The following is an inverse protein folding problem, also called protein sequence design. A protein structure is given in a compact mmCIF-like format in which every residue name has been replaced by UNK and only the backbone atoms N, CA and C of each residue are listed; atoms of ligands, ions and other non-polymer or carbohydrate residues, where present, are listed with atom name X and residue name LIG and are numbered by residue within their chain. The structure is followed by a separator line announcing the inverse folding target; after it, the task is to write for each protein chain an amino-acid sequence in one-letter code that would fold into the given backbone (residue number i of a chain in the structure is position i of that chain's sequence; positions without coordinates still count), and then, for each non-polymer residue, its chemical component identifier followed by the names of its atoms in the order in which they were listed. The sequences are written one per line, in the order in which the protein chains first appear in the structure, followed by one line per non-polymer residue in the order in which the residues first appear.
data_IF_154338145085
#
_entry.id   IF_154338145085
#
_cell.length_a   1.000
_cell.length_b   1.000
_cell.length_c   1.000
_cell.angle_alpha   90.00
_cell.angle_beta   90.00
_cell.angle_gamma   90.00
#
_symmetry.space_group_name_H-M   'P 1'
#
loop_
_entity.id
_entity.type
_entity.pdbx_description
1 polymer ?
#
# COMPACT_ATOMS: atom_id res chain seq x y z
N UNK A 1 -10.66 27.05 0.00
CA UNK A 1 -9.18 27.36 -0.65
C UNK A 1 -9.15 25.44 -0.94
N UNK A 2 -8.54 25.16 -2.20
CA UNK A 2 -8.30 23.51 -2.66
C UNK A 2 -6.91 23.73 -2.04
N UNK A 3 -7.10 22.08 -1.77
CA UNK A 3 -5.36 21.66 -1.29
C UNK A 3 -5.01 21.29 -2.54
N UNK A 4 -3.42 21.44 -2.72
CA UNK A 4 -3.10 21.13 -3.98
C UNK A 4 -2.27 19.73 -3.72
N UNK A 5 -2.45 19.06 -4.94
CA UNK A 5 -1.49 17.22 -4.86
C UNK A 5 -1.23 17.34 -6.01
N UNK A 6 -0.23 16.49 -5.72
CA UNK A 6 0.96 16.30 -6.53
C UNK A 6 0.94 14.44 -6.92
N UNK A 7 0.43 13.83 -8.21
CA UNK A 7 0.33 12.39 -8.24
C UNK A 7 1.16 12.11 -9.59
N UNK A 8 1.97 10.69 -9.75
CA UNK A 8 2.55 10.37 -11.05
C UNK A 8 1.02 9.48 -11.19
N UNK A 9 0.93 8.53 -12.38
CA UNK A 9 0.22 7.59 -12.42
C UNK A 9 0.71 6.02 -11.67
N UNK A 10 1.21 5.99 -10.71
CA UNK A 10 1.56 5.25 -10.10
C UNK A 10 1.43 5.32 -8.63
N UNK A 11 1.03 6.68 -7.89
CA UNK A 11 1.16 6.89 -6.80
C UNK A 11 -0.20 6.14 -6.43
N UNK A 12 0.16 5.99 -5.17
CA UNK A 12 -1.21 4.98 -4.46
C UNK A 12 -2.55 5.87 -3.89
N UNK A 13 -3.00 5.38 -5.08
CA UNK A 13 -4.03 6.19 -5.08
C UNK A 13 -5.25 6.25 -4.33
N UNK A 14 -4.82 5.41 -2.85
CA UNK A 14 -5.44 5.82 -1.53
C UNK A 14 -5.38 6.52 -0.94
N UNK A 15 -4.37 7.56 -1.15
CA UNK A 15 -4.95 9.07 -0.47
C UNK A 15 -5.95 10.08 -1.37
N UNK A 16 -6.11 10.17 -2.61
CA UNK A 16 -6.73 10.38 -3.84
C UNK A 16 -8.86 9.92 -2.91
N UNK A 17 -8.24 8.36 -3.09
CA UNK A 17 -10.25 7.62 -2.44
C UNK A 17 -10.08 8.35 -1.45
N UNK A 18 -9.68 8.79 -0.27
CA UNK A 18 -9.52 9.37 1.20
C UNK A 18 -10.18 10.85 1.10
N UNK A 19 -9.29 11.70 0.21
CA UNK A 19 -9.51 12.89 -0.43
C UNK A 19 -11.71 13.09 -0.96
N UNK A 20 -11.66 11.87 -1.66
CA UNK A 20 -12.89 11.84 -2.31
C UNK A 20 -14.30 11.54 -1.29
N UNK A 21 -13.57 10.28 -0.39
CA UNK A 21 -14.58 9.83 0.66
C UNK A 21 -15.02 10.89 1.44
N UNK A 22 -13.81 11.86 1.70
CA UNK A 22 -14.13 12.81 2.92
C UNK A 22 -14.68 14.07 2.17
N UNK A 23 -14.92 14.14 0.98
CA UNK A 23 -15.27 15.35 0.36
C UNK A 23 -14.56 16.37 0.21
N UNK A 24 -12.98 16.25 0.56
CA UNK A 24 -12.48 17.65 0.66
C UNK A 24 -12.04 18.27 -0.85
N UNK A 25 -12.43 19.34 -0.97
CA UNK A 25 -11.72 19.96 -2.30
C UNK A 25 -10.36 19.75 -2.67
N UNK A 26 -9.87 19.23 -3.63
CA UNK A 26 -8.48 18.73 -4.13
C UNK A 26 -8.15 19.36 -5.15
N UNK A 27 -6.75 19.36 -5.52
CA UNK A 27 -6.10 20.04 -6.92
C UNK A 27 -4.83 19.26 -7.12
N UNK A 28 -4.96 18.22 -8.04
CA UNK A 28 -4.29 17.16 -8.80
C UNK A 28 -2.83 17.61 -9.40
N UNK A 29 -2.10 17.55 -9.40
CA UNK A 29 -0.70 18.14 -9.99
C UNK A 29 0.34 16.71 -9.99
N UNK A 30 0.57 16.69 -11.69
CA UNK A 30 1.73 16.06 -12.21
C UNK A 30 3.30 16.11 -11.36
N UNK A 31 3.97 15.17 -11.40
CA UNK A 31 5.22 15.62 -11.17
C UNK A 31 5.52 16.28 -12.33
N UNK A 32 5.82 16.79 -13.52
CA UNK A 32 6.15 17.41 -14.20
C UNK A 32 5.60 18.54 -14.52
N UNK A 33 4.91 18.95 -13.48
CA UNK A 33 4.17 20.06 -13.18
C UNK A 33 5.38 21.07 -12.66
N UNK A 34 5.38 22.37 -12.91
CA UNK A 34 6.56 23.39 -12.22
C UNK A 34 6.82 22.92 -10.47
N UNK A 35 5.55 23.25 -10.14
CA UNK A 35 5.19 23.26 -8.75
C UNK A 35 5.85 22.11 -7.69
N UNK A 36 5.81 20.83 -8.74
CA UNK A 36 7.05 19.75 -8.08
C UNK A 36 8.29 19.77 -8.20
N UNK A 37 8.74 20.71 -9.07
CA UNK A 37 10.59 20.73 -9.39
C UNK A 37 10.95 22.13 -8.62
N UNK A 38 10.09 23.28 -8.02
CA UNK A 38 10.79 24.11 -7.40
C UNK A 38 9.87 24.33 -5.80
N UNK A 39 8.92 23.16 -5.71
CA UNK A 39 8.54 23.41 -4.28
C UNK A 39 8.74 21.95 -3.51
N UNK A 40 8.33 20.94 -3.62
CA UNK A 40 7.98 19.69 -3.25
C UNK A 40 9.06 18.89 -2.97
N UNK A 41 10.17 19.11 -4.25
CA UNK A 41 11.07 18.15 -4.89
C UNK A 41 12.61 18.79 -3.76
N UNK A 42 12.77 19.62 -3.46
CA UNK A 42 13.39 20.49 -2.40
C UNK A 42 12.95 20.00 -1.38
N UNK A 43 11.92 20.51 -1.28
CA UNK A 43 11.59 20.40 0.70
C UNK A 43 11.68 18.62 0.74
N UNK A 44 11.41 17.46 0.23
CA UNK A 44 11.64 16.37 0.18
C UNK A 44 13.38 16.00 -0.18
N UNK A 45 13.89 16.34 -0.49
CA UNK A 45 15.22 15.55 -1.40
C UNK A 45 14.77 14.45 -2.00
N UNK A 46 14.57 14.23 -2.08
CA UNK A 46 13.95 13.26 -3.44
C UNK A 46 13.25 12.93 -3.66
N UNK A 47 12.88 12.22 -5.17
CA UNK A 47 11.38 12.24 -6.03
C UNK A 47 10.65 10.88 -4.82
N UNK A 48 9.25 11.13 -4.78
CA UNK A 48 8.02 10.44 -4.28
C UNK A 48 6.88 10.86 -4.50
N UNK A 49 5.93 10.11 -4.17
CA UNK A 49 4.45 10.29 -4.42
C UNK A 49 4.11 9.24 -3.73
N UNK A 50 2.54 9.50 -3.38
CA UNK A 50 2.13 11.00 -3.38
C UNK A 50 2.34 11.62 -2.43
N UNK A 51 2.15 13.10 -2.56
CA UNK A 51 2.75 14.00 -1.55
C UNK A 51 1.51 15.17 -1.30
N UNK A 52 0.96 15.18 -0.24
CA UNK A 52 0.06 16.12 0.14
C UNK A 52 0.63 17.72 0.63
N UNK A 53 -0.07 18.59 -0.21
CA UNK A 53 0.43 19.90 0.32
C UNK A 53 -0.87 20.76 1.20
N UNK A 54 -1.03 20.85 1.96
CA UNK A 54 -2.02 21.12 3.23
C UNK A 54 -1.87 22.99 2.83
N UNK A 55 -3.40 23.33 3.25
CA UNK A 55 -3.82 24.81 2.72
C UNK A 55 -2.38 25.40 3.58
N UNK A 56 -1.82 25.14 4.92
CA UNK A 56 -1.11 26.37 5.53
C UNK A 56 0.33 25.85 5.23
N UNK A 57 0.75 25.17 4.11
CA UNK A 57 1.86 24.70 3.11
C UNK A 57 2.41 23.84 3.95
N UNK A 58 2.47 23.21 4.90
CA UNK A 58 2.67 21.84 5.56
C UNK A 58 3.13 20.62 4.22
N UNK A 59 3.78 20.11 3.65
CA UNK A 59 4.21 18.81 3.14
C UNK A 59 4.05 17.53 3.79
N UNK A 60 2.88 16.69 3.34
CA UNK A 60 2.61 15.44 3.95
C UNK A 60 3.34 14.43 3.11
N UNK A 61 3.79 13.30 3.04
CA UNK A 61 4.06 12.00 2.29
C UNK A 61 4.04 11.06 3.30
N UNK A 62 3.39 10.06 2.40
CA UNK A 62 2.95 8.95 2.73
C UNK A 62 1.74 8.57 3.07
N UNK A 63 0.86 7.49 2.07
CA UNK A 63 -0.08 7.64 1.94
C UNK A 63 -1.03 7.88 3.71
N UNK A 64 -0.17 6.46 4.63
CA UNK A 64 -0.75 6.25 5.97
C UNK A 64 -0.61 7.45 6.67
N UNK A 65 0.45 8.61 6.80
CA UNK A 65 0.39 9.62 7.53
C UNK A 65 -0.55 10.29 6.88
N UNK A 66 -0.58 10.91 5.57
CA UNK A 66 -1.62 11.35 4.96
C UNK A 66 -3.52 11.31 5.34
N UNK A 67 -3.44 10.01 5.29
CA UNK A 67 -4.47 9.13 5.73
C UNK A 67 -4.78 9.65 7.38
N UNK A 68 -3.94 9.87 8.16
CA UNK A 68 -4.08 10.01 9.66
C UNK A 68 -4.36 11.68 10.08
N UNK A 69 -3.60 12.30 9.28
CA UNK A 69 -3.46 13.60 9.12
C UNK A 69 -5.05 13.99 8.40
N UNK A 70 -5.64 13.55 7.58
CA UNK A 70 -6.96 14.18 7.17
C UNK A 70 -8.12 13.66 8.38
N UNK A 71 -7.61 11.91 8.63
CA UNK A 71 -9.04 11.92 9.89
C UNK A 71 -8.57 12.85 11.11
N UNK A 72 -7.72 13.03 11.77
CA UNK A 72 -7.57 14.67 12.66
C UNK A 72 -7.96 15.63 12.25
N UNK A 73 -7.79 16.11 11.18
CA UNK A 73 -8.10 17.40 11.07
C UNK A 73 -9.57 17.62 10.54
N UNK A 74 -9.96 16.19 9.37
CA UNK A 74 -11.58 16.39 9.02
C UNK A 74 -12.12 15.05 10.12
N UNK A 75 -12.68 15.02 10.81
CA UNK A 75 -12.96 14.05 11.80
C UNK A 75 -14.28 13.25 11.21
N UNK A 76 -14.87 14.15 10.28
CA UNK A 76 -16.03 13.32 9.19
C UNK A 76 -16.05 13.63 7.64
N UNK A 77 -16.85 12.62 7.14
CA UNK A 77 -17.37 11.65 7.42
C UNK A 77 -15.82 10.45 7.81
N UNK A 78 -16.11 9.91 8.95
CA UNK A 78 -14.90 9.05 9.76
C UNK A 78 -14.82 8.06 8.49
N UNK A 79 -13.30 7.56 8.12
CA UNK A 79 -12.85 6.85 7.41
C UNK A 79 -11.99 5.71 7.87
N UNK A 80 -12.10 5.44 9.33
CA UNK A 80 -11.59 4.45 10.28
C UNK A 80 -12.35 4.00 11.43
N UNK A 81 -13.20 2.91 11.81
CA UNK A 81 -13.41 2.19 12.77
C UNK A 81 -13.05 2.84 14.08
N UNK A 82 -14.30 2.85 14.96
CA UNK A 82 -13.64 3.94 16.21
C UNK A 82 -13.82 2.72 17.20
N UNK A 83 -13.61 1.48 17.13
CA UNK A 83 -13.72 0.13 18.09
C UNK A 83 -12.39 -0.40 17.76
N UNK A 84 -11.59 -0.89 18.82
CA UNK A 84 -9.61 -1.38 18.64
C UNK A 84 -9.84 -2.08 17.95
N UNK A 85 -10.74 -3.66 17.60
CA UNK A 85 -9.80 -4.81 17.12
C UNK A 85 -10.10 -4.64 15.40
N UNK A 86 -10.95 -3.95 14.81
CA UNK A 86 -11.66 -3.89 13.95
C UNK A 86 -10.71 -2.25 12.97
N UNK A 87 -9.69 -1.68 13.96
CA UNK A 87 -8.80 -0.73 13.81
C UNK A 87 -7.58 -1.34 13.26
N UNK A 88 -7.17 -2.18 14.66
CA UNK A 88 -6.02 -3.26 14.25
C UNK A 88 -5.94 -4.13 12.83
N UNK A 89 -6.93 -4.65 12.78
CA UNK A 89 -7.38 -5.31 11.60
C UNK A 89 -7.15 -4.82 10.02
N UNK A 90 -8.08 -3.53 10.10
CA UNK A 90 -7.85 -2.41 8.86
C UNK A 90 -6.31 -2.11 8.81
N UNK A 91 -5.51 -1.69 9.75
CA UNK A 91 -4.13 -1.38 9.98
C UNK A 91 -3.69 -2.59 9.17
N UNK A 92 -3.79 -3.70 9.43
CA UNK A 92 -2.76 -5.18 9.10
C UNK A 92 -3.15 -5.34 7.53
N UNK A 93 -4.31 -5.27 7.03
CA UNK A 93 -4.68 -5.30 5.55
C UNK A 93 -4.63 -4.33 4.67
N UNK A 94 -4.15 -3.16 5.57
CA UNK A 94 -3.94 -1.86 4.81
C UNK A 94 -2.14 -2.01 4.56
N UNK A 95 -1.96 -2.53 5.62
CA UNK A 95 -0.07 -2.58 5.71
C UNK A 95 0.40 -3.44 4.59
N UNK A 96 -0.66 -4.89 4.46
CA UNK A 96 -0.25 -5.60 3.14
C UNK A 96 -0.82 -5.12 2.19
N UNK A 97 -1.94 -4.07 1.86
CA UNK A 97 -2.21 -3.60 0.47
C UNK A 97 -1.04 -2.65 0.15
N UNK A 98 -0.72 -2.21 0.82
CA UNK A 98 0.71 -1.16 0.11
C UNK A 98 1.80 -1.72 0.07
N UNK A 99 2.34 -2.95 0.98
CA UNK A 99 3.75 -3.51 0.98
C UNK A 99 3.61 -4.92 0.06
N UNK A 100 2.98 -5.74 0.42
CA UNK A 100 3.05 -7.23 -0.26
C UNK A 100 2.26 -7.14 -1.71
N UNK A 101 1.59 -6.05 -2.32
CA UNK A 101 0.55 -5.98 -3.62
C UNK A 101 1.83 -5.57 -4.27
N UNK A 102 2.92 -4.81 -4.45
CA UNK A 102 4.11 -4.25 -4.95
C UNK A 102 4.56 -5.11 -5.67
N UNK A 103 4.53 -6.34 -5.13
CA UNK A 103 5.11 -8.02 -6.29
C UNK A 103 4.42 -7.96 -7.30
N UNK A 104 3.04 -8.53 -7.51
CA UNK A 104 1.83 -8.94 -8.62
C UNK A 104 2.12 -7.53 -8.98
N UNK A 105 2.05 -6.39 -8.43
CA UNK A 105 1.82 -4.54 -9.08
C UNK A 105 2.88 -4.88 -10.31
N UNK A 106 4.41 -4.65 -9.98
CA UNK A 106 5.24 -4.31 -10.98
C UNK A 106 5.28 -5.67 -12.09
N UNK A 107 5.37 -7.40 -11.50
CA UNK A 107 5.31 -8.50 -11.99
C UNK A 107 4.05 -7.97 -13.09
N UNK A 108 2.81 -8.02 -12.88
CA UNK A 108 1.57 -7.84 -14.50
C UNK A 108 2.41 -6.77 -14.75
N UNK A 109 2.78 -5.42 -14.44
CA UNK A 109 2.90 -4.22 -15.37
C UNK A 109 4.66 -4.60 -16.06
N UNK A 110 5.56 -5.44 -15.97
CA UNK A 110 6.91 -5.13 -16.85
C UNK A 110 6.56 -6.36 -17.35
N UNK A 111 6.18 -8.05 -16.85
CA UNK A 111 6.51 -8.68 -17.77
C UNK A 111 5.34 -9.17 -19.28
N UNK A 112 4.18 -8.30 -18.74
CA UNK A 112 3.43 -8.21 -20.09
C UNK A 112 3.35 -6.59 -20.65
N UNK A 113 4.42 -6.72 -20.60
CA UNK A 113 4.72 -5.17 -21.52
C UNK A 113 4.60 -5.12 -22.93
N UNK A 114 4.64 -6.40 -23.61
CA UNK A 114 4.18 -6.09 -25.34
C UNK A 114 2.96 -6.00 -25.37
N UNK A 115 2.33 -6.32 -24.31
CA UNK A 115 0.49 -5.95 -24.85
C UNK A 115 0.14 -4.29 -23.85
N UNK A 116 1.08 -3.85 -23.20
CA UNK A 116 0.36 -2.73 -22.91
C UNK A 116 1.77 -1.60 -22.74
N UNK A 117 2.70 -1.26 -23.76
CA UNK A 117 3.72 -0.64 -23.70
C UNK A 117 3.06 0.96 -23.79
N UNK A 118 2.51 0.99 -24.95
CA UNK A 118 1.50 2.35 -25.30
C UNK A 118 0.45 2.84 -24.17
N UNK A 119 0.35 2.35 -23.63
CA UNK A 119 -0.87 2.89 -22.65
C UNK A 119 0.51 3.18 -21.30
N UNK A 120 1.01 2.31 -21.48
CA UNK A 120 2.69 2.78 -19.96
C UNK A 120 3.39 3.82 -20.64
N UNK A 121 3.52 4.02 -21.63
CA UNK A 121 4.65 5.22 -22.32
C UNK A 121 3.63 6.23 -22.11
N UNK A 122 2.05 6.21 -22.44
CA UNK A 122 1.04 7.33 -21.87
C UNK A 122 1.53 8.06 -20.43
N UNK A 123 1.07 6.81 -20.07
CA UNK A 123 1.04 7.17 -18.55
C UNK A 123 2.06 8.03 -17.90
N UNK A 124 3.39 7.01 -17.99
CA UNK A 124 4.58 7.81 -17.27
C UNK A 124 5.21 9.29 -18.16
N UNK A 125 4.52 9.04 -19.24
CA UNK A 125 5.30 10.39 -20.37
C UNK A 125 4.00 11.72 -19.41
N UNK A 126 2.85 11.20 -19.12
CA UNK A 126 2.52 12.20 -18.26
C UNK A 126 3.32 13.07 -16.98
N UNK A 127 3.74 12.29 -16.84
CA UNK A 127 4.67 12.15 -15.14
C UNK A 127 6.04 12.95 -15.55
N UNK A 128 6.19 12.19 -16.54
CA UNK A 128 7.80 12.69 -16.76
C UNK A 128 7.83 13.80 -17.71
N UNK A 129 7.06 14.73 -18.44
CA UNK A 129 7.11 15.60 -19.50
C UNK A 129 5.80 16.37 -19.21
N UNK A 130 6.06 17.62 -19.14
CA UNK A 130 4.98 19.07 -18.88
C UNK A 130 4.37 18.85 -20.75
N UNK A 131 5.10 18.38 -21.62
CA UNK A 131 4.70 18.59 -22.65
C UNK A 131 3.57 17.97 -23.30
N UNK A 132 2.72 18.64 -24.67
CA UNK A 132 1.36 17.66 -24.74
C UNK A 132 1.99 17.03 -26.46
N UNK A 133 3.02 17.36 -26.67
CA UNK A 133 3.43 16.31 -27.80
C UNK A 133 3.47 14.63 -27.35
N UNK A 134 2.90 14.09 -28.19
CA UNK A 134 3.34 12.70 -28.08
C UNK A 134 4.84 12.23 -28.12
N UNK A 135 5.58 11.98 -29.10
CA UNK A 135 6.90 11.81 -28.75
C UNK A 135 7.46 12.14 -28.13
N UNK A 136 7.68 13.67 -27.59
CA UNK A 136 8.39 14.30 -26.32
C UNK A 136 7.94 13.25 -24.97
N UNK A 137 7.03 12.83 -24.88
CA UNK A 137 6.09 12.13 -23.90
C UNK A 137 6.79 10.79 -24.06
N UNK A 138 6.91 10.30 -24.66
CA UNK A 138 7.17 9.03 -25.04
C UNK A 138 8.63 8.83 -24.59
N UNK A 139 9.58 10.00 -25.53
CA UNK A 139 10.89 10.05 -25.01
C UNK A 139 11.30 10.15 -23.63
N UNK A 140 10.34 10.81 -22.99
CA UNK A 140 10.94 11.10 -21.49
C UNK A 140 10.42 10.12 -20.63
N UNK A 141 9.75 9.23 -20.87
CA UNK A 141 8.98 8.19 -20.62
C UNK A 141 10.14 6.62 -20.40
N UNK A 142 10.62 6.74 -21.61
CA UNK A 142 11.40 5.32 -21.56
C UNK A 142 12.84 5.05 -20.87
N UNK A 143 13.55 6.09 -20.21
CA UNK A 143 14.67 5.89 -19.55
C UNK A 143 14.15 5.70 -17.93
N UNK A 144 12.78 6.30 -17.27
CA UNK A 144 12.05 6.07 -15.97
C UNK A 144 11.71 4.31 -16.49
N UNK A 145 10.62 3.87 -17.09
CA UNK A 145 10.38 2.62 -17.62
C UNK A 145 11.24 1.92 -17.07
N UNK A 146 12.51 1.95 -18.35
CA UNK A 146 13.80 1.08 -17.49
C UNK A 146 14.25 0.88 -16.26
N UNK A 147 14.30 2.08 -15.80
CA UNK A 147 14.98 2.35 -14.26
C UNK A 147 13.90 1.44 -13.08
N UNK A 148 12.65 1.32 -13.70
CA UNK A 148 11.69 0.71 -13.01
C UNK A 148 12.07 -0.97 -13.34
N UNK A 149 11.98 -1.49 -14.47
CA UNK A 149 11.78 -2.56 -14.93
C UNK A 149 13.56 -3.32 -14.15
N UNK A 150 14.25 -2.30 -13.94
CA UNK A 150 15.52 -2.71 -13.41
C UNK A 150 15.42 -3.54 -11.80
N UNK A 151 13.90 -2.68 -11.54
CA UNK A 151 14.08 -3.33 -9.71
C UNK A 151 13.54 -4.61 -9.51
N UNK A 152 12.90 -5.14 -10.50
CA UNK A 152 12.25 -6.46 -10.46
C UNK A 152 13.10 -6.95 -9.91
N UNK A 153 14.32 -7.64 -9.73
CA UNK A 153 14.99 -8.64 -9.31
C UNK A 153 15.32 -8.17 -7.59
N UNK A 154 15.25 -7.31 -7.67
CA UNK A 154 15.60 -6.49 -5.78
C UNK A 154 14.43 -6.61 -5.49
N UNK A 155 13.37 -6.99 -5.86
CA UNK A 155 11.51 -6.72 -5.42
C UNK A 155 12.00 -8.95 -5.30
N UNK A 156 12.66 -9.85 -5.57
CA UNK A 156 12.20 -10.80 -5.66
C UNK A 156 11.38 -11.33 -6.82
N UNK A 157 11.38 -10.51 -8.00
CA UNK A 157 10.36 -10.88 -9.03
C UNK A 157 11.22 -11.66 -9.89
N UNK A 158 11.38 -12.93 -10.10
CA UNK A 158 12.36 -13.59 -10.98
C UNK A 158 11.49 -14.66 -11.46
N UNK A 159 11.90 -15.22 -13.03
CA UNK A 159 11.04 -16.63 -13.63
C UNK A 159 10.98 -17.99 -12.54
N UNK A 160 11.58 -18.05 -11.05
CA UNK A 160 11.44 -18.85 -10.25
C UNK A 160 10.24 -18.69 -9.59
N UNK A 161 9.88 -17.30 -8.93
CA UNK A 161 9.39 -16.80 -8.28
C UNK A 161 7.91 -16.36 -8.44
N UNK A 162 8.16 -16.12 -9.73
CA UNK A 162 6.55 -15.66 -10.84
C UNK A 162 5.36 -16.41 -10.78
N UNK A 163 5.60 -18.07 -10.91
CA UNK A 163 3.98 -18.59 -10.60
C UNK A 163 3.56 -18.48 -9.22
N UNK A 164 4.79 -18.26 -8.28
CA UNK A 164 3.79 -18.26 -6.62
C UNK A 164 3.50 -16.84 -6.12
N UNK A 165 3.87 -15.35 -7.24
CA UNK A 165 3.50 -14.07 -7.29
C UNK A 165 2.18 -14.25 -7.98
N UNK A 166 2.23 -15.02 -8.97
CA UNK A 166 0.46 -15.24 -9.91
C UNK A 166 0.03 -15.99 -9.21
N UNK A 167 0.02 -16.83 -8.78
CA UNK A 167 -1.13 -17.68 -7.78
C UNK A 167 -1.50 -16.43 -6.60
N UNK A 168 -0.80 -16.96 -5.87
CA UNK A 168 -0.77 -15.93 -4.46
C UNK A 168 -2.22 -14.59 -4.99
N UNK A 169 -1.55 -14.06 -5.89
CA UNK A 169 -2.81 -12.57 -6.54
C UNK A 169 -3.76 -13.17 -7.04
N UNK A 170 -3.82 -14.05 -7.66
CA UNK A 170 -5.03 -14.94 -8.50
C UNK A 170 -5.64 -15.49 -6.87
N UNK A 171 -5.65 -15.86 -5.85
CA UNK A 171 -6.28 -17.07 -4.73
C UNK A 171 -6.62 -15.56 -4.18
N UNK A 172 -5.81 -14.18 -4.00
CA UNK A 172 -6.55 -12.80 -3.37
C UNK A 172 -7.44 -12.40 -3.86
N UNK A 173 -7.61 -12.52 -5.41
CA UNK A 173 -8.79 -12.40 -6.14
C UNK A 173 -10.19 -12.54 -5.86
N UNK A 174 -10.06 -14.14 -5.86
CA UNK A 174 -11.00 -14.82 -5.66
C UNK A 174 -11.61 -15.12 -4.34
N UNK A 175 -10.76 -14.52 -3.02
CA UNK A 175 -10.79 -14.11 -1.76
C UNK A 175 -12.08 -13.02 -1.60
N UNK A 176 -11.24 -12.02 -2.62
CA UNK A 176 -11.81 -10.32 -2.24
C UNK A 176 -13.27 -10.50 -3.26
N UNK A 177 -13.05 -11.42 -4.31
CA UNK A 177 -14.11 -11.41 -5.23
C UNK A 177 -15.68 -12.21 -4.72
N UNK A 178 -15.31 -13.36 -3.90
CA UNK A 178 -16.31 -13.31 -2.93
C UNK A 178 -16.74 -12.20 -1.45
N UNK A 179 -15.68 -11.84 -1.10
CA UNK A 179 -15.80 -10.86 -0.26
C UNK A 179 -17.05 -9.33 -0.81
N UNK A 180 -16.37 -8.64 -2.01
CA UNK A 180 -17.30 -7.41 -2.04
C UNK A 180 -18.18 -8.26 -3.57
N UNK A 181 -18.50 -9.33 -3.50
CA UNK A 181 -20.12 -10.23 -3.71
C UNK A 181 -21.04 -9.51 -2.65
N UNK A 182 -20.90 -9.41 -1.02
CA UNK A 182 -21.40 -9.60 0.01
C UNK A 182 -21.65 -8.23 0.85
N UNK A 183 -20.57 -7.41 0.84
CA UNK A 183 -20.15 -6.12 1.18
C UNK A 183 -19.51 -4.97 0.66
N UNK A 184 -20.10 -3.93 0.77
CA UNK A 184 -19.66 -2.77 -0.41
C UNK A 184 -17.83 -2.37 -0.06
N UNK A 185 -17.67 -3.05 1.23
CA UNK A 185 -16.37 -2.12 1.75
C UNK A 185 -15.50 -3.69 2.61
N UNK A 186 -14.12 -3.68 2.74
CA UNK A 186 -13.14 -4.65 3.54
C UNK A 186 -14.35 -4.52 5.12
N UNK A 187 -14.58 -3.88 5.58
CA UNK A 187 -15.06 -3.93 6.85
C UNK A 187 -16.58 -3.89 7.10
N UNK A 188 -17.49 -4.12 5.62
CA UNK A 188 -19.11 -3.92 5.99
C UNK A 188 -19.00 -2.58 4.95
N UNK A 189 -20.35 -1.75 5.88
CA UNK A 189 -20.25 -0.96 5.22
C UNK A 189 -20.07 0.83 4.71
N UNK A 190 -18.74 0.76 5.47
CA UNK A 190 -18.02 2.18 4.85
C UNK A 190 -16.61 1.76 4.80
N UNK A 191 -15.83 2.60 4.11
CA UNK A 191 -14.49 2.06 3.39
C UNK A 191 -13.44 2.59 4.99
N UNK A 192 -12.16 1.82 4.77
CA UNK A 192 -11.65 1.42 6.34
C UNK A 192 -10.16 1.44 5.84
N UNK A 193 -9.02 2.43 6.90
CA UNK A 193 -7.96 2.33 6.51
C UNK A 193 -7.49 0.91 5.50
N UNK A 194 -7.68 -0.59 4.86
CA UNK A 194 -7.60 -1.68 4.99
C UNK A 194 -8.36 -1.20 3.12
N UNK A 195 -9.50 -0.93 2.68
CA UNK A 195 -10.04 -0.47 1.81
C UNK A 195 -8.50 0.34 1.13
N UNK A 196 -8.27 1.40 1.73
CA UNK A 196 -7.40 2.36 1.13
C UNK A 196 -5.75 1.87 0.84
N UNK A 197 -5.46 1.41 1.48
CA UNK A 197 -4.03 0.30 1.25
C UNK A 197 -4.02 -0.87 0.29
N UNK A 198 -5.35 -1.38 -0.21
CA UNK A 198 -5.84 -2.71 -0.97
C UNK A 198 -5.94 -1.49 -2.68
N UNK A 199 -6.63 -0.63 -2.30
CA UNK A 199 -6.70 0.25 -3.54
C UNK A 199 -5.53 0.70 -4.49
N UNK A 200 -4.50 1.15 -3.28
CA UNK A 200 -3.13 1.30 -4.08
C UNK A 200 -2.74 0.66 -5.23
N UNK A 201 -2.47 -0.76 -4.92
CA UNK A 201 -1.91 -1.72 -6.12
C UNK A 201 -3.12 -2.01 -7.08
N UNK A 202 -4.31 -2.51 -6.39
CA UNK A 202 -5.77 -2.79 -7.05
C UNK A 202 -6.26 -1.98 -8.05
N UNK A 203 -5.95 -0.84 -7.84
CA UNK A 203 -6.75 0.41 -8.63
C UNK A 203 -5.56 0.83 -9.43
N UNK A 204 -4.42 1.41 -9.01
CA UNK A 204 -3.31 2.48 -9.62
C UNK A 204 -2.78 0.96 -10.97
N UNK A 205 -2.37 -0.12 -10.81
CA UNK A 205 -1.76 -1.12 -11.26
C UNK A 205 -2.79 -1.52 -12.01
N UNK A 206 -2.96 -3.20 -11.04
CA UNK A 206 -3.67 -3.71 -11.37
C UNK A 206 -5.44 -4.09 -12.01
N UNK A 207 -5.50 -2.91 -11.55
CA UNK A 207 -7.04 -2.35 -12.17
C UNK A 207 -6.63 -1.24 -13.38
N UNK A 208 -5.78 -0.52 -13.34
CA UNK A 208 -5.57 0.27 -14.89
C UNK A 208 -5.06 -0.43 -16.08
N UNK A 209 -3.48 -1.16 -15.57
CA UNK A 209 -2.90 -1.60 -17.02
C UNK A 209 -3.52 -2.69 -17.63
N UNK A 210 -3.83 -2.93 -18.53
CA UNK A 210 -4.64 -3.48 -19.66
C UNK A 210 -4.90 -5.00 -19.20
N UNK A 211 -3.52 -5.64 -19.40
CA UNK A 211 -3.15 -7.07 -18.72
C UNK A 211 -3.97 -7.11 -17.53
N UNK A 212 -3.33 -6.73 -16.40
CA UNK A 212 -4.02 -7.37 -15.17
C UNK A 212 -5.33 -6.69 -14.95
N UNK A 213 -6.19 -5.30 -15.78
CA UNK A 213 -7.15 -5.49 -15.63
C UNK A 213 -8.16 -6.16 -16.30
N UNK A 214 -7.57 -6.33 -17.81
CA UNK A 214 -8.57 -7.88 -18.03
C UNK A 214 -8.55 -8.85 -17.34
N UNK A 215 -7.64 -9.53 -16.68
CA UNK A 215 -7.48 -10.61 -15.53
C UNK A 215 -8.40 -10.22 -14.38
N UNK A 216 -7.96 -9.19 -13.88
CA UNK A 216 -9.61 -8.88 -12.91
C UNK A 216 -11.26 -8.69 -13.44
N UNK A 217 -10.97 -8.02 -14.59
CA UNK A 217 -12.03 -7.95 -15.11
C UNK A 217 -13.02 -9.48 -15.01
N UNK A 218 -11.92 -10.54 -15.40
CA UNK A 218 -12.70 -11.65 -15.66
C UNK A 218 -12.78 -13.17 -14.54
N UNK A 219 -11.75 -12.53 -13.89
CA UNK A 219 -12.02 -13.88 -12.98
C UNK A 219 -12.58 -12.95 -11.27
N UNK A 220 -12.54 -11.83 -11.08
CA UNK A 220 -12.83 -11.37 -10.28
C UNK A 220 -13.88 -9.48 -10.65
N UNK A 221 -14.79 -10.02 -11.19
CA UNK A 221 -15.33 -8.66 -11.53
C UNK A 221 -16.45 -7.63 -10.46
N UNK A 222 -16.54 -8.08 -9.19
CA UNK A 222 -16.73 -7.70 -8.08
C UNK A 222 -15.77 -6.44 -7.48
N UNK A 223 -14.26 -7.24 -7.74
CA UNK A 223 -13.42 -6.82 -7.06
C UNK A 223 -13.27 -5.46 -8.01
N UNK A 224 -13.43 -5.77 -9.05
CA UNK A 224 -13.14 -4.25 -10.01
C UNK A 224 -14.05 -3.81 -9.59
N UNK A 225 -15.39 -3.90 -9.26
CA UNK A 225 -16.63 -2.88 -9.16
C UNK A 225 -16.01 -2.41 -7.81
N UNK A 226 -15.55 -2.64 -7.05
CA UNK A 226 -15.18 -1.77 -5.69
C UNK A 226 -14.14 -1.11 -6.30
N UNK A 227 -13.02 -1.42 -7.13
CA UNK A 227 -12.33 -0.13 -7.07
C UNK A 227 -12.95 1.13 -7.98
N UNK A 228 -14.27 0.81 -8.85
CA UNK A 228 -14.79 1.86 -9.09
C UNK A 228 -15.97 2.46 -8.08
N UNK A 229 -16.63 1.77 -7.15
CA UNK A 229 -17.09 2.42 -5.39
C UNK A 229 -15.92 3.15 -5.28
N UNK A 230 -14.90 2.99 -5.09
CA UNK A 230 -13.55 3.41 -4.20
C UNK A 230 -13.56 4.94 -4.93
N UNK A 231 -14.19 5.30 -6.40
CA UNK A 231 -13.71 6.91 -6.76
C UNK A 231 -14.43 7.39 -6.61
N UNK A 232 -15.90 7.24 -6.11
CA UNK A 232 -16.97 7.92 -5.67
C UNK A 232 -17.37 8.39 -4.04
N UNK A 233 -17.81 9.14 -4.05
CA UNK A 233 -17.84 10.01 -2.71
C UNK A 233 -18.45 8.96 -2.03
N UNK A 234 -19.68 8.84 -2.45
CA UNK A 234 -20.50 7.86 -1.71
C UNK A 234 -20.73 6.24 -2.22
N UNK A 235 -21.69 6.05 -1.84
CA UNK A 235 -21.66 3.90 -2.20
C UNK A 235 -22.82 4.94 -3.08
N UNK A 236 -22.66 4.78 -4.71
CA UNK A 236 -23.63 4.71 -6.01
C UNK A 236 -23.43 3.61 -6.00
N UNK A 237 -24.19 2.51 -5.86
CA UNK A 237 -24.06 0.76 -6.27
C UNK A 237 -25.34 0.10 -5.79
N UNK A 238 -26.06 0.12 -6.76
CA UNK A 238 -27.40 -0.68 -6.58
C UNK A 238 -27.24 -2.16 -5.42
N UNK A 239 -26.63 -2.86 -6.00
CA UNK A 239 -26.63 -3.79 -5.45
C UNK A 239 -25.72 -3.56 -3.79
N UNK A 240 -26.05 -2.52 -3.19
CA UNK A 240 -26.07 -2.60 -1.85
C UNK A 240 -27.05 -1.85 -1.37
N UNK A 241 -27.88 -0.72 -2.25
CA UNK A 241 -28.56 -0.13 -1.97
C UNK A 241 -29.39 0.48 -0.84
N UNK A 242 -29.53 -1.27 0.05
CA UNK A 242 -30.34 -0.72 1.21
C UNK A 242 -29.42 -1.13 2.55
N UNK A 243 -27.89 -1.26 2.10
CA UNK A 243 -26.74 -1.08 2.95
C UNK A 243 -26.54 -0.08 4.05
N UNK A 244 -26.54 0.01 5.00
CA UNK A 244 -25.63 1.06 5.74
C UNK A 244 -24.57 1.60 6.27
N UNK A 245 -24.45 2.71 5.75
CA UNK A 245 -23.17 3.26 5.98
C UNK A 245 -22.42 2.94 7.67
N UNK A 246 -22.28 1.72 8.03
CA UNK A 246 -21.82 1.61 9.44
C UNK A 246 -20.80 0.65 9.03
N UNK A 247 -19.77 0.15 9.89
CA UNK A 247 -19.03 -0.84 10.34
C UNK A 247 -20.11 -1.72 11.30
N UNK A 248 -19.65 -3.22 10.98
CA UNK A 248 -20.60 -4.26 12.11
C UNK A 248 -20.67 -4.15 13.80
N UNK A 249 -21.17 -4.03 14.37
CA UNK A 249 -21.31 -3.40 15.61
C UNK A 249 -20.54 -4.67 16.59
N UNK A 250 -20.42 -4.50 17.81
CA UNK A 250 -19.41 -5.66 18.87
C UNK A 250 -18.00 -5.61 18.75
N UNK A 251 -17.71 -4.74 18.12
CA UNK A 251 -16.43 -4.22 17.61
C UNK A 251 -15.64 -5.79 16.56
N UNK A 252 -16.95 -6.48 15.76
CA UNK A 252 -17.16 -7.62 15.45
C UNK A 252 -16.41 -7.71 13.49
N UNK A 253 -15.96 -8.18 12.70
CA UNK A 253 -15.43 -8.38 11.08
C UNK A 253 -16.05 -9.39 10.70
N UNK A 254 -16.71 -9.17 9.28
CA UNK A 254 -17.28 -10.16 8.93
C UNK A 254 -16.61 -10.97 8.54
N UNK A 255 -16.85 -12.41 8.04
CA UNK A 255 -16.16 -13.55 8.54
C UNK A 255 -15.21 -14.02 7.18
N UNK A 256 -15.80 -12.80 5.97
CA UNK A 256 -14.92 -13.24 5.10
C UNK A 256 -13.55 -12.64 5.01
N UNK A 257 -13.31 -12.09 6.05
CA UNK A 257 -12.24 -11.07 6.15
C UNK A 257 -10.85 -12.16 7.00
N UNK A 258 -11.35 -12.76 8.08
CA UNK A 258 -10.95 -14.17 8.34
C UNK A 258 -9.84 -15.22 6.79
N UNK A 259 -10.41 -15.06 6.17
CA UNK A 259 -10.00 -15.58 5.08
C UNK A 259 -8.85 -14.58 4.32
N UNK A 260 -9.08 -13.42 4.24
CA UNK A 260 -8.61 -12.69 3.81
C UNK A 260 -6.99 -12.59 4.60
N UNK A 261 -7.24 -12.50 5.80
CA UNK A 261 -6.41 -12.60 6.95
C UNK A 261 -5.24 -13.40 7.00
N UNK A 262 -6.14 -14.69 6.81
CA UNK A 262 -5.43 -16.11 6.77
C UNK A 262 -4.43 -15.88 4.90
N UNK A 263 -4.86 -15.50 3.94
CA UNK A 263 -4.13 -15.38 3.00
C UNK A 263 -2.90 -14.79 3.03
N UNK A 264 -3.06 -13.03 3.90
CA UNK A 264 -2.21 -12.22 4.34
C UNK A 264 -0.59 -13.00 5.30
N UNK A 265 -1.15 -13.95 6.14
CA UNK A 265 -0.23 -14.17 7.03
C UNK A 265 0.04 -15.30 5.90
N UNK A 266 -0.03 -15.98 5.53
CA UNK A 266 0.90 -17.32 4.95
C UNK A 266 1.16 -16.67 3.47
N UNK A 267 0.84 -15.52 2.71
CA UNK A 267 1.13 -15.01 1.59
C UNK A 267 2.64 -13.98 1.91
N UNK A 268 2.00 -13.15 2.98
CA UNK A 268 3.22 -11.88 3.33
C UNK A 268 4.00 -12.45 4.33
N UNK A 269 3.13 -13.29 5.55
CA UNK A 269 4.17 -13.18 7.03
C UNK A 269 5.66 -13.76 6.83
N UNK A 270 5.52 -14.69 6.20
CA UNK A 270 7.32 -15.07 5.54
C UNK A 270 8.21 -14.33 5.37
N UNK A 271 7.93 -13.58 4.19
CA UNK A 271 8.53 -12.12 3.93
C UNK A 271 8.69 -11.12 5.48
N UNK A 272 8.01 -10.65 6.27
CA UNK A 272 7.48 -9.87 7.17
C UNK A 272 8.97 -10.55 8.15
N UNK A 273 9.06 -11.91 8.72
CA UNK A 273 9.64 -12.38 9.25
C UNK A 273 10.94 -12.16 9.15
N UNK A 274 11.58 -12.68 7.25
CA UNK A 274 13.06 -12.33 6.75
C UNK A 274 13.17 -10.91 7.01
N UNK A 275 12.21 -10.17 6.93
CA UNK A 275 12.51 -9.06 6.83
C UNK A 275 13.19 -8.53 8.32
N UNK A 276 12.14 -8.48 9.40
CA UNK A 276 12.76 -8.46 10.92
C UNK A 276 13.94 -8.83 11.40
N UNK A 277 14.24 -9.62 10.98
CA UNK A 277 15.50 -10.68 11.27
C UNK A 277 16.97 -10.04 10.19
N UNK A 278 16.42 -9.60 8.93
CA UNK A 278 17.87 -9.27 8.53
C UNK A 278 17.78 -7.69 8.44
N UNK A 279 16.55 -7.16 9.17
CA UNK A 279 16.77 -5.68 10.33
C UNK A 279 17.44 -5.57 11.41
N UNK A 280 17.15 -6.80 12.32
CA UNK A 280 17.67 -6.66 13.39
C UNK A 280 19.48 -7.44 13.22
N UNK A 281 19.88 -8.60 12.36
CA UNK A 281 21.43 -8.28 12.21
C UNK A 281 22.03 -6.82 11.72
N UNK A 282 20.88 -6.17 10.66
CA UNK A 282 21.38 -4.84 10.50
C UNK A 282 22.29 -3.89 11.38
N UNK A 283 20.98 -3.71 12.46
CA UNK A 283 21.40 -3.00 13.67
C UNK A 283 22.06 -3.89 14.69
N UNK A 284 22.26 -4.79 14.69
CA UNK A 284 23.82 -5.63 15.21
C UNK A 284 25.11 -5.29 14.81
N UNK A 285 24.98 -5.56 13.20
CA UNK A 285 26.43 -4.50 12.72
C UNK A 285 26.60 -3.88 13.17
N UNK A 286 26.10 -2.73 13.24
CA UNK A 286 26.28 -1.45 12.68
C UNK A 286 25.60 -0.44 14.38
N UNK A 287 26.35 -1.05 15.57
CA UNK A 287 26.43 -0.51 16.96
C UNK A 287 26.62 1.09 17.39
N UNK A 288 26.98 1.67 16.13
CA UNK A 288 27.31 3.26 16.33
C UNK A 288 26.28 4.21 16.16
N UNK A 289 25.20 3.32 15.61
CA UNK A 289 24.13 4.26 14.79
C UNK A 289 23.19 4.25 16.37
N UNK A 290 22.83 5.81 16.21
CA UNK A 290 21.83 6.46 16.95
C UNK A 290 20.16 6.48 16.23
N UNK A 291 19.70 7.17 17.78
CA UNK A 291 18.39 7.65 17.52
C UNK A 291 18.60 8.80 16.08
N UNK A 292 17.83 8.96 14.77
CA UNK A 292 17.19 9.80 14.20
C UNK A 292 18.58 9.41 13.04
N UNK A 293 19.31 8.64 13.18
CA UNK A 293 20.29 8.37 12.18
C UNK A 293 19.30 7.33 10.71
N UNK A 294 19.79 7.67 9.63
CA UNK A 294 18.61 7.00 8.25
C UNK A 294 19.46 5.57 8.32
N UNK A 295 17.82 4.81 8.30
CA UNK A 295 17.78 3.30 7.65
C UNK A 295 18.01 2.65 6.52
N UNK A 296 19.80 3.00 6.19
CA UNK A 296 19.94 2.47 4.58
C UNK A 296 21.39 1.59 4.47
N UNK A 297 21.77 0.67 4.02
CA UNK A 297 22.52 -0.16 3.97
C UNK A 297 23.46 0.82 3.06
N UNK A 298 22.51 1.42 2.13
CA UNK A 298 23.71 2.03 0.54
C UNK A 298 24.02 4.15 0.70
N UNK A 299 23.69 4.02 2.68
CA UNK A 299 23.61 5.36 3.69
C UNK A 299 22.99 6.66 2.71
N UNK A 300 22.36 7.96 2.89
CA UNK A 300 21.83 8.72 2.19
C UNK A 300 20.03 8.36 2.57
N UNK A 301 19.63 9.70 1.97
CA UNK A 301 18.11 9.83 1.92
C UNK A 301 17.58 8.67 0.95
N UNK A 302 16.55 7.71 0.79
CA UNK A 302 16.18 6.63 0.26
C UNK A 302 14.63 6.71 0.43
N UNK A 303 13.40 6.57 -0.61
CA UNK A 303 12.33 6.32 -0.78
C UNK A 303 11.90 4.56 -0.10
N UNK A 304 12.88 4.17 -1.09
CA UNK A 304 12.99 2.37 -0.52
C UNK A 304 14.31 1.96 -0.01
N UNK A 305 14.39 2.44 1.70
CA UNK A 305 15.76 2.00 1.82
C UNK A 305 15.87 0.27 1.93
N UNK A 306 17.47 -0.10 1.98
CA UNK A 306 17.50 -1.57 2.08
C UNK A 306 18.52 -1.65 3.29
N UNK A 307 17.97 -2.91 4.04
CA UNK A 307 19.27 -3.41 4.69
C UNK A 307 20.24 -4.28 4.77
N UNK A 308 20.36 -5.05 3.47
CA UNK A 308 20.79 -6.01 2.92
C UNK A 308 20.18 -6.98 1.80
N UNK A 309 20.15 -8.52 1.70
CA UNK A 309 19.62 -9.48 0.98
C UNK A 309 18.38 -9.78 2.38
N UNK A 310 17.46 -10.70 1.45
CA UNK A 310 16.79 -11.62 2.50
C UNK A 310 16.10 -12.88 1.41
N UNK A 311 15.74 -13.95 2.27
CA UNK A 311 15.46 -14.89 1.63
C UNK A 311 14.17 -15.75 2.67
N UNK A 312 12.96 -15.80 1.69
CA UNK A 312 12.07 -16.63 2.37
C UNK A 312 11.44 -17.66 1.13
N UNK A 313 10.37 -18.51 1.77
CA UNK A 313 9.73 -19.28 0.63
C UNK A 313 8.52 -18.66 0.48
N UNK A 314 7.79 -18.45 -0.27
CA UNK A 314 6.21 -17.86 -1.13
C UNK A 314 5.69 -19.33 -1.82
N UNK A 315 4.46 -19.71 -0.88
CA UNK A 315 3.77 -20.98 -1.51
C UNK A 315 4.90 -22.09 -2.32
N UNK A 316 6.11 -22.53 -1.81
CA UNK A 316 6.89 -23.30 -2.08
C UNK A 316 7.75 -23.10 -3.01
N UNK A 317 7.99 -21.86 -3.69
CA UNK A 317 8.98 -20.92 -3.96
C UNK A 317 10.22 -20.53 -3.02
N UNK A 318 11.28 -20.54 -3.53
CA UNK A 318 11.96 -19.34 -2.44
C UNK A 318 12.24 -18.21 -3.46
N UNK A 319 11.93 -17.13 -2.48
CA UNK A 319 11.98 -16.02 -3.18
C UNK A 319 13.59 -14.86 -2.65
N UNK A 320 14.30 -14.29 -3.49
CA UNK A 320 15.36 -13.44 -2.61
C UNK A 320 14.89 -12.12 -3.17
N UNK A 321 15.12 -11.60 -2.23
CA UNK A 321 14.86 -10.22 -2.59
C UNK A 321 16.27 -8.78 -1.89
N UNK A 322 15.69 -7.77 -1.65
CA UNK A 322 16.45 -6.56 -0.97
C UNK A 322 15.30 -6.71 0.57
N UNK A 323 15.69 -6.44 2.10
CA UNK A 323 15.57 -6.11 2.79
C UNK A 323 14.82 -4.99 3.30
N UNK A 324 13.31 -5.05 3.20
CA UNK A 324 12.55 -3.62 3.15
C UNK A 324 12.27 -3.36 4.48
N UNK A 325 13.22 -2.77 4.85
CA UNK A 325 12.33 -1.85 6.54
C UNK A 325 11.09 -0.95 6.21
N UNK A 326 10.90 -0.77 5.26
CA UNK A 326 9.56 0.04 4.92
C UNK A 326 8.44 -1.06 5.23
N UNK A 327 8.49 -1.87 4.62
CA UNK A 327 7.58 -3.05 5.00
C UNK A 327 6.89 -3.43 6.42
N UNK A 328 8.39 -3.18 7.57
CA UNK A 328 8.12 -3.48 8.65
C UNK A 328 7.70 -2.03 9.27
N UNK A 329 8.05 -0.43 9.24
CA UNK A 329 7.47 0.44 9.49
C UNK A 329 5.91 0.21 9.79
N UNK A 330 5.16 0.23 8.19
CA UNK A 330 4.28 0.01 7.43
C UNK A 330 2.87 -1.34 8.62
N UNK A 331 3.77 -2.38 8.88
CA UNK A 331 3.04 -3.40 9.77
C UNK A 331 3.16 -3.27 11.50
N UNK A 332 4.33 -2.29 12.01
CA UNK A 332 4.59 -1.55 13.30
C UNK A 332 3.07 -1.03 13.94
N UNK A 333 2.11 -0.75 12.79
CA UNK A 333 1.46 0.33 13.38
C UNK A 333 0.02 -0.67 14.02
N UNK A 334 -0.09 -1.67 13.03
CA UNK A 334 -0.92 -2.59 13.71
C UNK A 334 -0.43 -3.50 15.00
N UNK A 335 1.12 -3.81 14.62
CA UNK A 335 1.71 -4.43 15.71
C UNK A 335 0.89 -3.70 17.18
N UNK A 336 1.56 -2.50 17.55
CA UNK A 336 1.29 -1.74 18.67
C UNK A 336 -0.04 -1.64 18.90
N UNK A 337 -0.79 -1.53 17.96
CA UNK A 337 -2.32 -1.38 18.00
C UNK A 337 -2.66 -3.30 18.68
N UNK A 338 -2.09 -3.68 18.33
CA UNK A 338 -2.41 -5.40 18.80
C UNK A 338 -1.54 -5.26 19.67
N UNK A 339 -0.71 -5.21 20.22
CA UNK A 339 -0.40 -5.42 21.34
C UNK A 339 -1.07 -4.16 23.11
N UNK A 340 -1.74 -3.06 22.43
CA UNK A 340 -2.71 -2.00 23.19
C UNK A 340 -3.52 -2.50 23.33
N UNK A 341 -4.58 -4.00 22.78
CA UNK A 341 -5.48 -4.31 23.17
C UNK A 341 -5.86 -5.09 24.62
N UNK A 342 -7.21 -4.68 25.01
CA UNK A 342 -7.29 -5.62 26.32
C UNK A 342 -8.30 -5.92 26.46
N UNK A 343 -8.61 -6.58 27.60
CA UNK A 343 -10.31 -7.21 28.23
C UNK A 343 -10.51 -8.28 26.62
N UNK A 344 -11.86 -7.75 26.48
CA UNK A 344 -12.99 -8.42 25.38
C UNK A 344 -12.11 -8.45 24.23
N UNK A 345 -11.50 -7.39 23.45
CA UNK A 345 -11.10 -6.86 22.23
C UNK A 345 -10.16 -7.88 22.25
N UNK A 346 -9.16 -7.81 22.77
CA UNK A 346 -7.80 -8.66 22.67
C UNK A 346 -7.96 -10.03 22.89
N UNK A 347 -8.61 -10.90 23.81
CA UNK A 347 -9.56 -11.98 23.44
C UNK A 347 -9.89 -13.06 22.10
N UNK A 348 -10.94 -12.02 20.85
CA UNK A 348 -11.43 -11.72 20.46
C UNK A 348 -10.36 -11.66 19.28
N UNK A 349 -9.57 -10.76 19.42
CA UNK A 349 -8.09 -10.80 18.54
C UNK A 349 -7.40 -11.98 18.54
N UNK A 350 -7.40 -12.43 19.65
CA UNK A 350 -5.84 -13.45 20.00
C UNK A 350 -6.85 -15.31 19.57
N UNK A 351 -8.05 -15.24 19.26
CA UNK A 351 -8.76 -16.08 18.65
C UNK A 351 -9.00 -15.91 17.37
N UNK A 352 -8.84 -14.62 16.91
CA UNK A 352 -8.96 -14.61 14.96
C UNK A 352 -7.72 -15.17 14.44
N UNK A 353 -6.05 -14.38 15.33
CA UNK A 353 -5.03 -14.41 14.64
C UNK A 353 -4.38 -16.10 15.13
N UNK A 354 -5.01 -16.83 15.93
CA UNK A 354 -5.01 -18.06 16.14
C UNK A 354 -5.75 -18.97 14.81
N UNK A 355 -7.29 -18.88 14.93
CA UNK A 355 -7.36 -19.31 13.65
C UNK A 355 -6.74 -18.88 11.88
N UNK A 356 -6.31 -17.83 12.26
CA UNK A 356 -5.57 -17.17 10.48
C UNK A 356 -4.37 -17.39 10.54
N UNK A 357 -3.61 -18.49 11.39
CA UNK A 357 -2.37 -18.38 11.63
C UNK A 357 -1.27 -17.18 11.71
N UNK A 358 -1.95 -15.90 12.21
CA UNK A 358 -0.86 -14.77 12.38
C UNK A 358 0.07 -14.34 13.17
N UNK A 359 0.36 -15.65 14.08
CA UNK A 359 1.22 -15.35 15.37
C UNK A 359 2.61 -15.33 15.21
N UNK A 360 3.05 -16.07 14.44
CA UNK A 360 4.53 -15.77 14.03
C UNK A 360 4.50 -14.31 13.99
N UNK A 361 3.91 -13.56 12.86
CA UNK A 361 4.07 -12.09 12.54
C UNK A 361 3.62 -10.79 13.45
N UNK A 362 2.17 -11.65 14.25
CA UNK A 362 2.97 -10.88 15.55
C UNK A 362 3.27 -10.71 16.88
N UNK A 363 4.13 -11.41 16.73
CA UNK A 363 5.31 -11.57 17.43
C UNK A 363 6.83 -11.00 16.92
N UNK A 364 6.62 -10.26 16.01
CA UNK A 364 8.04 -10.01 15.48
C UNK A 364 7.98 -8.43 16.23
N UNK A 365 9.61 -8.63 16.76
CA UNK A 365 9.65 -7.87 17.71
C UNK A 365 11.35 -6.74 16.81
N UNK A 366 11.70 -5.43 16.77
CA UNK A 366 12.82 -4.90 16.26
C UNK A 366 13.62 -4.30 17.42
N UNK A 367 14.94 -5.16 17.02
CA UNK A 367 15.81 -4.04 18.53
C UNK A 367 15.59 -2.82 18.54
N UNK A 368 16.05 -2.30 17.15
CA UNK A 368 15.51 -0.70 17.39
C UNK A 368 14.47 -0.42 16.83
N UNK A 369 13.24 0.83 17.42
CA UNK A 369 12.06 1.02 16.75
C UNK A 369 12.53 1.76 15.11
N UNK A 370 11.80 1.33 14.45
CA UNK A 370 11.94 2.19 13.26
C UNK A 370 10.52 3.27 12.97
N UNK A 371 11.08 4.55 13.19
CA UNK A 371 10.21 5.99 12.50
C UNK A 371 10.38 6.79 11.84
N UNK A 372 9.58 7.36 10.95
CA UNK A 372 9.65 8.35 10.39
C UNK A 372 9.89 9.91 10.41
N UNK A 373 10.96 9.80 9.83
CA UNK A 373 11.56 11.49 10.44
C UNK A 373 11.84 12.35 8.88
N UNK A 374 11.53 13.61 9.05
CA UNK A 374 12.04 13.99 7.86
C UNK A 374 11.90 13.40 6.26
N UNK A 375 10.28 12.77 6.45
CA UNK A 375 9.94 11.54 4.99
C UNK A 375 11.31 10.68 4.80
N UNK A 376 12.10 10.23 5.48
CA UNK A 376 12.53 8.95 5.74
C UNK A 376 12.89 7.81 6.82
N UNK A 377 13.22 6.84 6.58
CA UNK A 377 12.94 5.65 8.45
C UNK A 377 14.34 6.32 8.41
N UNK A 378 14.40 6.62 10.14
CA UNK A 378 15.57 6.61 11.06
C UNK A 378 15.40 5.62 11.99
N UNK A 379 16.24 5.35 12.56
CA UNK A 379 16.30 4.35 14.07
C UNK A 379 15.98 5.45 15.21
N UNK A 380 15.06 4.54 15.73
CA UNK A 380 14.17 5.26 17.19
C UNK A 380 15.37 4.96 18.40
#
# INVERSE_FOLDING_TARGET
MGSRRLQPPESPHGLEKSLIKKRIPYRECYPSHPVFQTAILPALGFFVVPVLEAPDGAIIQDTSEIIEHLEETFPEPRLNPSTPMQRTVAALIGAFGSEALLKPAMHYRWSFLAQQENFLRAEFGRCTSASHDRAARDAAAAPFMTAMQAHLPRLGITSDSIPAIERSYEDLLDILEAHFLRYPYVLGGRPSEADFGLMAPLFAHLGRDPYPCALMKHRAPNVFRWTERMNLADLFDGGFADTEACYPSDDSIPDSVERLLAHVFQNWGPELLANAEQYNAWIAAHPSLKAGDVVSAGGGRQLHPTVGDITYVLLGRHVRGAGNPQALWHVDKALRRARALTGAARAQFDALIRRTGGASVMAITLDRPLVRENFVLVVG
#
